data_IF_715602141227
#
_entry.id   IF_715602141227
#
_cell.length_a   1.000
_cell.length_b   1.000
_cell.length_c   1.000
_cell.angle_alpha   90.00
_cell.angle_beta   90.00
_cell.angle_gamma   90.00
#
_symmetry.space_group_name_H-M   'P 1'
#
loop_
_entity.id
_entity.type
_entity.pdbx_description
1 polymer ?
#
# COMPACT_ATOMS: atom_id res chain seq x y z
N UNK A 1 20.91 -9.93 2.69
CA UNK A 1 19.60 -10.05 3.39
C UNK A 1 18.99 -9.31 2.39
N UNK A 2 17.48 -10.23 1.91
CA UNK A 2 16.69 -9.93 0.53
C UNK A 2 15.47 -9.36 0.78
N UNK A 3 15.58 -8.07 2.00
CA UNK A 3 14.41 -7.42 2.43
C UNK A 3 14.71 -6.20 2.60
N UNK A 4 16.14 -5.46 3.33
CA UNK A 4 16.55 -4.27 3.77
C UNK A 4 16.52 -3.18 2.27
N UNK A 5 15.87 -3.53 1.38
CA UNK A 5 16.08 -2.00 0.26
C UNK A 5 15.00 -1.89 -0.28
N UNK A 6 13.92 -1.02 0.65
CA UNK A 6 12.65 -0.69 0.58
C UNK A 6 12.88 0.91 1.27
N UNK A 7 13.28 1.78 0.47
CA UNK A 7 13.56 3.19 1.15
C UNK A 7 12.07 3.78 1.43
N UNK A 8 11.24 3.79 0.19
CA UNK A 8 9.85 4.16 0.49
C UNK A 8 9.03 3.99 1.52
N UNK A 9 9.64 2.72 2.57
CA UNK A 9 8.66 2.23 3.49
C UNK A 9 8.37 2.41 4.46
N UNK A 10 9.15 3.51 5.14
CA UNK A 10 9.29 3.95 6.36
C UNK A 10 8.18 5.57 6.11
N UNK A 11 8.02 5.91 5.01
CA UNK A 11 6.50 6.89 4.79
C UNK A 11 5.37 6.43 4.94
N UNK A 12 5.15 4.83 5.04
CA UNK A 12 3.67 4.60 5.45
C UNK A 12 3.60 4.47 6.91
N UNK A 13 4.31 4.50 8.08
CA UNK A 13 4.36 5.13 9.25
C UNK A 13 3.97 6.07 9.32
N UNK A 14 4.24 7.18 8.50
CA UNK A 14 3.93 8.64 8.73
C UNK A 14 1.95 8.91 7.89
N UNK A 15 1.72 8.15 7.70
CA UNK A 15 0.34 8.18 6.78
C UNK A 15 -0.55 7.80 8.13
N UNK A 16 -0.07 7.71 9.16
CA UNK A 16 -1.29 7.37 10.63
C UNK A 16 -1.40 9.04 10.93
N UNK A 17 -0.06 10.12 11.06
CA UNK A 17 -0.48 11.71 11.51
C UNK A 17 -2.00 11.76 10.76
N UNK A 18 -2.21 12.02 9.09
CA UNK A 18 -3.35 12.00 8.65
C UNK A 18 -4.72 11.52 9.35
N UNK A 19 -4.31 10.26 9.48
CA UNK A 19 -5.68 9.24 10.03
C UNK A 19 -5.63 9.90 11.44
N UNK A 20 -4.62 10.16 12.50
CA UNK A 20 -5.31 10.70 13.44
C UNK A 20 -6.12 12.35 13.52
N UNK A 21 -5.44 13.43 12.49
CA UNK A 21 -6.32 14.17 12.25
C UNK A 21 -7.75 13.69 11.64
N UNK A 22 -8.14 12.73 10.92
CA UNK A 22 -8.94 12.63 10.22
C UNK A 22 -10.36 12.42 11.35
N UNK A 23 -9.57 11.45 12.06
CA UNK A 23 -10.58 11.30 13.02
C UNK A 23 -10.86 11.90 14.81
N UNK A 24 -9.86 12.97 14.66
CA UNK A 24 -10.04 13.99 16.04
C UNK A 24 -10.35 15.40 15.50
N UNK A 25 -9.84 16.03 14.47
CA UNK A 25 -9.91 17.06 13.74
C UNK A 25 -9.33 17.72 14.69
N UNK A 26 -8.02 17.37 15.62
CA UNK A 26 -6.82 18.59 16.01
C UNK A 26 -6.00 19.09 15.19
N UNK A 27 -6.85 20.17 14.79
CA UNK A 27 -5.47 21.50 14.56
C UNK A 27 -4.41 21.50 15.07
N UNK A 28 -4.14 21.31 16.33
CA UNK A 28 -3.02 21.53 17.26
C UNK A 28 -2.41 20.59 16.89
N UNK A 29 -2.64 19.40 17.16
CA UNK A 29 -1.60 18.58 16.91
C UNK A 29 -0.76 18.68 15.62
N UNK A 30 -2.00 19.11 14.23
CA UNK A 30 -1.64 19.21 12.87
C UNK A 30 -0.48 19.77 12.61
N UNK A 31 -1.05 20.94 13.10
CA UNK A 31 -0.28 22.34 13.31
C UNK A 31 1.48 21.81 13.57
N UNK A 32 1.06 21.88 14.36
CA UNK A 32 2.62 21.70 15.97
C UNK A 32 3.19 19.80 15.84
N UNK A 33 2.68 19.39 15.39
CA UNK A 33 3.79 18.20 15.28
C UNK A 33 3.33 17.43 14.22
N UNK A 34 2.03 16.80 13.54
CA UNK A 34 2.03 16.55 12.41
C UNK A 34 2.20 16.75 10.68
N UNK A 35 1.81 18.14 10.83
CA UNK A 35 3.05 18.65 9.60
C UNK A 35 3.96 19.14 9.23
N UNK A 36 4.67 19.31 10.33
CA UNK A 36 6.46 18.99 10.38
C UNK A 36 6.90 17.69 9.73
N UNK A 37 6.18 16.91 9.95
CA UNK A 37 6.67 15.54 9.74
C UNK A 37 5.98 15.22 8.58
N UNK A 38 5.13 15.68 8.26
CA UNK A 38 4.40 15.26 6.78
C UNK A 38 5.19 16.21 5.57
N UNK A 39 5.56 17.29 6.31
CA UNK A 39 6.43 18.11 5.37
C UNK A 39 7.62 17.76 5.01
N UNK A 40 8.37 16.90 6.02
CA UNK A 40 10.04 16.48 5.91
C UNK A 40 9.81 15.41 4.90
N UNK A 41 8.97 14.21 5.19
CA UNK A 41 8.30 13.16 4.61
C UNK A 41 8.20 13.82 3.44
N UNK A 42 7.19 14.65 2.85
CA UNK A 42 6.95 15.41 1.19
C UNK A 42 8.08 15.24 0.93
N UNK A 43 8.83 16.21 1.23
CA UNK A 43 10.65 17.30 1.12
C UNK A 43 11.50 16.02 0.27
N UNK A 44 11.16 14.75 1.25
CA UNK A 44 12.46 13.74 0.64
C UNK A 44 11.69 13.21 -0.77
N UNK A 45 10.39 12.47 -0.54
CA UNK A 45 9.90 11.92 -1.47
C UNK A 45 9.43 13.15 -2.96
N UNK A 46 9.69 14.01 -2.38
CA UNK A 46 9.46 14.53 -3.98
C UNK A 46 11.31 15.15 -4.46
N UNK A 47 12.43 15.00 -3.54
CA UNK A 47 13.97 14.38 -4.18
C UNK A 47 14.28 13.22 -4.92
N UNK A 48 13.49 12.43 -4.37
CA UNK A 48 13.20 11.12 -4.85
C UNK A 48 12.90 10.70 -6.19
N UNK A 49 11.42 11.08 -6.12
CA UNK A 49 10.65 10.99 -7.52
C UNK A 49 11.92 11.69 -8.57
N UNK A 50 11.76 11.06 -9.58
CA UNK A 50 12.32 11.40 -11.41
C UNK A 50 11.44 11.58 -12.26
N UNK A 51 11.93 11.50 -13.76
CA UNK A 51 10.91 11.81 -14.65
C UNK A 51 11.29 10.51 -15.57
N UNK A 52 10.63 9.27 -15.75
CA UNK A 52 10.58 8.14 -16.63
C UNK A 52 10.89 9.01 -18.21
N UNK A 53 11.83 8.16 -18.66
CA UNK A 53 12.53 8.58 -19.99
C UNK A 53 11.61 7.25 -20.79
N UNK A 54 10.60 7.27 -20.86
CA UNK A 54 10.34 6.59 -21.87
C UNK A 54 8.49 7.41 -21.80
N UNK A 55 7.99 7.76 -20.65
CA UNK A 55 6.98 8.23 -20.26
C UNK A 55 6.39 9.74 -20.32
N UNK A 56 8.10 10.04 -19.70
CA UNK A 56 8.07 11.61 -19.14
C UNK A 56 7.23 11.55 -18.44
N UNK A 57 6.37 11.07 -17.28
CA UNK A 57 6.04 11.08 -16.24
C UNK A 57 6.62 11.18 -14.88
N UNK A 58 6.65 11.83 -13.75
CA UNK A 58 7.38 11.82 -12.40
C UNK A 58 6.60 10.10 -11.74
N UNK A 59 8.11 9.46 -11.52
CA UNK A 59 8.29 8.05 -11.25
C UNK A 59 9.22 8.08 -9.85
N UNK A 60 9.50 6.88 -9.01
CA UNK A 60 10.22 6.28 -8.12
C UNK A 60 11.21 5.55 -8.85
N UNK A 61 12.27 5.39 -7.97
CA UNK A 61 13.62 4.78 -8.43
C UNK A 61 13.09 3.49 -8.63
N UNK A 62 14.31 2.71 -8.48
CA UNK A 62 14.40 1.22 -8.81
C UNK A 62 14.15 1.12 -7.15
N UNK A 63 13.46 -0.03 -6.92
CA UNK A 63 12.60 -0.45 -5.83
C UNK A 63 12.44 -1.95 -5.50
N UNK A 64 12.58 -2.89 -4.30
CA UNK A 64 11.82 -3.78 -4.00
C UNK A 64 10.20 -4.22 -3.76
N UNK A 65 9.77 -5.15 -4.13
CA UNK A 65 8.61 -5.44 -3.50
C UNK A 65 8.57 -6.46 -1.97
N UNK A 66 7.95 -6.14 -0.77
CA UNK A 66 8.04 -6.68 0.40
C UNK A 66 8.40 -8.53 0.47
N UNK A 67 10.39 -8.24 0.57
CA UNK A 67 9.74 -10.01 0.54
C UNK A 67 9.28 -10.86 -0.75
N UNK A 68 9.42 -10.81 -2.25
CA UNK A 68 9.10 -11.16 -3.12
C UNK A 68 9.62 -10.78 -4.44
N UNK A 69 9.98 -11.32 -5.47
CA UNK A 69 10.83 -11.28 -6.99
C UNK A 69 9.92 -11.33 -7.98
N UNK A 70 10.26 -11.50 -9.20
CA UNK A 70 9.80 -11.47 -10.66
C UNK A 70 11.13 -12.50 -11.12
N UNK A 71 10.68 -12.99 -12.12
CA UNK A 71 10.90 -13.72 -12.99
C UNK A 71 10.63 -12.76 -14.68
N UNK A 72 12.08 -12.70 -15.31
CA UNK A 72 11.77 -12.43 -16.84
C UNK A 72 13.04 -12.57 -17.56
N UNK A 73 12.83 -12.43 -19.14
CA UNK A 73 13.35 -12.89 -20.46
C UNK A 73 14.42 -11.94 -20.05
N UNK A 74 15.54 -11.84 -20.03
CA UNK A 74 16.68 -10.66 -20.85
C UNK A 74 16.83 -10.64 -22.02
N UNK A 75 17.65 -9.73 -23.20
CA UNK A 75 17.96 -9.73 -24.05
C UNK A 75 18.57 -10.78 -25.04
N UNK A 76 18.91 -11.91 -23.83
CA UNK A 76 19.83 -12.98 -24.77
C UNK A 76 18.44 -14.25 -24.67
N UNK A 77 17.06 -14.06 -24.19
CA UNK A 77 16.16 -15.12 -24.37
C UNK A 77 16.67 -15.27 -23.05
N UNK A 78 17.21 -15.59 -22.15
CA UNK A 78 17.05 -16.36 -20.88
C UNK A 78 16.37 -15.67 -19.52
N UNK A 79 15.82 -17.01 -19.09
CA UNK A 79 14.92 -16.43 -17.67
C UNK A 79 15.75 -16.45 -16.31
N UNK A 80 15.76 -14.91 -15.88
CA UNK A 80 16.50 -14.84 -14.74
C UNK A 80 15.01 -14.00 -14.01
N UNK A 81 15.84 -14.41 -12.72
CA UNK A 81 14.89 -13.69 -11.36
C UNK A 81 15.19 -12.21 -10.57
N UNK A 82 14.80 -11.71 -10.04
CA UNK A 82 15.29 -10.51 -9.52
C UNK A 82 14.18 -10.25 -8.31
N UNK A 83 14.10 -9.15 -7.76
CA UNK A 83 14.15 -9.13 -6.14
C UNK A 83 13.60 -7.47 -6.71
N UNK A 84 14.94 -6.91 -7.33
CA UNK A 84 15.29 -5.24 -7.45
C UNK A 84 14.70 -4.82 -8.61
N UNK A 85 13.81 -4.38 -9.28
CA UNK A 85 12.86 -3.90 -10.23
C UNK A 85 13.17 -2.18 -10.41
N UNK A 86 12.29 -2.08 -11.42
CA UNK A 86 11.67 -0.05 -11.69
C UNK A 86 10.72 -0.19 -10.45
N UNK A 87 10.47 1.06 -10.26
CA UNK A 87 9.09 1.31 -9.26
C UNK A 87 8.02 0.61 -9.11
N UNK A 88 8.10 -0.08 -7.54
CA UNK A 88 6.79 -1.14 -7.38
C UNK A 88 5.10 -0.33 -7.54
N UNK A 89 4.32 -0.79 -7.50
CA UNK A 89 3.55 -0.26 -7.57
C UNK A 89 3.00 0.14 -6.01
N UNK A 90 3.93 -0.23 -4.95
CA UNK A 90 3.81 -0.14 -3.68
C UNK A 90 4.30 1.09 -3.39
N UNK A 91 5.79 1.28 -4.10
CA UNK A 91 6.50 2.88 -3.90
C UNK A 91 5.33 3.86 -4.35
N UNK A 92 4.74 3.84 -5.28
CA UNK A 92 3.88 4.76 -6.12
C UNK A 92 3.03 4.85 -5.42
N UNK A 93 2.04 3.93 -4.21
CA UNK A 93 0.81 4.26 -3.88
C UNK A 93 1.60 5.26 -2.51
N UNK A 94 2.27 5.02 -2.24
CA UNK A 94 3.10 5.49 -0.86
C UNK A 94 3.40 6.74 -1.09
N UNK A 95 4.12 6.89 -2.49
CA UNK A 95 4.55 8.66 -2.98
C UNK A 95 3.36 9.41 -2.85
N UNK A 96 2.22 8.63 -3.49
CA UNK A 96 1.16 9.42 -4.02
C UNK A 96 0.44 10.06 -2.59
N UNK A 97 0.08 8.79 -1.52
CA UNK A 97 0.16 9.09 -0.15
C UNK A 97 0.27 10.31 0.13
N UNK A 98 2.12 10.31 0.71
CA UNK A 98 2.50 11.66 1.50
C UNK A 98 2.42 12.80 0.85
N UNK A 99 2.40 12.62 -0.44
CA UNK A 99 2.16 14.16 -1.29
C UNK A 99 0.77 14.44 -1.00
N UNK A 100 -0.22 13.68 -1.46
CA UNK A 100 -1.71 13.60 -0.86
C UNK A 100 -2.09 14.46 0.37
N UNK A 101 -0.93 13.36 1.30
CA UNK A 101 -1.68 14.12 3.16
C UNK A 101 -0.80 15.38 3.64
N UNK A 102 0.13 15.41 2.72
CA UNK A 102 0.87 16.96 2.72
C UNK A 102 0.05 18.09 2.44
N UNK A 103 -0.38 17.89 1.07
CA UNK A 103 -1.49 19.09 0.65
C UNK A 103 -2.72 18.97 1.31
N UNK A 104 -3.42 17.81 1.38
CA UNK A 104 -4.17 17.85 2.55
C UNK A 104 -3.98 19.12 3.86
N UNK A 105 -3.22 18.36 4.63
CA UNK A 105 -2.59 19.06 5.81
C UNK A 105 -2.59 20.65 5.80
N UNK A 106 -1.68 20.49 4.97
CA UNK A 106 -1.20 22.10 4.31
C UNK A 106 -2.38 23.28 3.77
N UNK A 107 -3.62 22.75 2.80
CA UNK A 107 -4.94 23.46 2.59
C UNK A 107 -5.80 23.56 3.89
N UNK A 108 -5.75 22.34 5.35
CA UNK A 108 -6.21 22.79 6.62
C UNK A 108 -5.55 23.73 6.99
N UNK A 109 -4.36 24.01 7.34
CA UNK A 109 -3.66 24.93 7.95
C UNK A 109 -3.49 26.03 7.08
N UNK A 110 -4.20 26.31 6.10
CA UNK A 110 -4.05 27.98 5.16
C UNK A 110 -2.84 28.11 4.34
N UNK A 111 -1.81 26.87 4.05
CA UNK A 111 -0.30 27.11 3.63
C UNK A 111 -0.45 27.04 2.14
N UNK A 112 -0.36 27.48 1.46
CA UNK A 112 -0.02 28.04 -0.18
C UNK A 112 1.61 28.46 -0.43
N UNK A 113 2.22 27.76 -0.21
CA UNK A 113 3.43 28.36 -0.44
C UNK A 113 4.18 28.07 -1.93
N UNK A 114 4.80 28.23 -2.87
CA UNK A 114 5.93 27.26 -3.53
C UNK A 114 6.37 25.70 -3.83
N UNK A 115 6.28 25.15 -1.98
CA UNK A 115 6.27 23.91 -2.33
C UNK A 115 4.94 23.26 -2.22
N UNK A 116 3.94 23.52 -2.09
CA UNK A 116 2.52 23.29 -2.51
C UNK A 116 2.47 23.46 -3.57
N UNK A 117 3.17 24.29 -4.59
CA UNK A 117 2.54 24.62 -6.12
C UNK A 117 3.62 23.25 -6.66
N UNK A 118 4.78 23.21 -6.37
CA UNK A 118 5.36 22.18 -6.44
C UNK A 118 5.34 21.00 -6.62
N UNK A 119 4.43 20.36 -4.92
CA UNK A 119 3.97 19.19 -5.00
C UNK A 119 2.59 19.00 -5.84
N UNK A 120 1.88 19.85 -5.80
CA UNK A 120 0.27 19.98 -6.74
C UNK A 120 0.77 19.42 -8.50
N UNK A 121 2.01 20.05 -8.63
CA UNK A 121 2.56 19.65 -10.30
C UNK A 121 3.00 18.26 -10.48
N UNK A 122 3.69 17.89 -9.49
CA UNK A 122 4.66 16.70 -9.42
C UNK A 122 3.68 15.35 -9.42
N UNK A 123 2.71 15.45 -8.39
CA UNK A 123 1.96 14.67 -8.04
C UNK A 123 0.34 14.44 -9.03
N UNK A 124 0.23 15.73 -9.97
CA UNK A 124 -0.86 15.56 -10.92
C UNK A 124 -0.04 14.78 -12.33
N UNK A 125 1.30 14.60 -12.05
CA UNK A 125 2.12 13.44 -13.35
C UNK A 125 2.41 12.53 -12.35
N UNK A 126 2.59 11.89 -11.27
CA UNK A 126 2.72 10.95 -10.83
C UNK A 126 2.33 9.75 -11.70
N UNK A 127 3.14 8.50 -11.98
CA UNK A 127 2.90 6.82 -12.22
C UNK A 127 1.68 6.64 -11.41
N UNK A 128 0.71 6.15 -12.15
CA UNK A 128 -0.08 5.16 -11.25
C UNK A 128 0.08 4.01 -11.25
N UNK A 129 0.08 3.08 -10.53
CA UNK A 129 0.10 1.06 -10.53
C UNK A 129 -0.52 1.08 -12.09
N UNK A 130 -0.37 0.02 -13.05
CA UNK A 130 -0.36 -0.51 -13.84
C UNK A 130 -1.32 -1.45 -13.63
N UNK A 131 -2.58 -1.92 -14.74
CA UNK A 131 -3.18 -2.87 -14.65
C UNK A 131 -2.49 -3.84 -15.95
N UNK A 132 -2.55 -4.84 -15.26
CA UNK A 132 -1.96 -5.79 -16.65
C UNK A 132 -3.03 -6.32 -17.35
N UNK A 133 -2.52 -7.44 -18.52
CA UNK A 133 -3.81 -8.13 -19.20
C UNK A 133 -4.75 -8.34 -18.83
N UNK A 134 -4.37 -9.76 -17.74
CA UNK A 134 -4.74 -10.35 -16.73
C UNK A 134 -6.00 -9.69 -15.86
N UNK A 135 -5.57 -8.31 -16.15
CA UNK A 135 -6.60 -7.16 -15.32
C UNK A 135 -6.20 -7.23 -13.68
N UNK A 136 -5.32 -7.59 -13.17
CA UNK A 136 -4.84 -7.20 -11.79
C UNK A 136 -3.86 -6.33 -11.61
N UNK A 137 -3.15 -5.53 -10.31
CA UNK A 137 -2.41 -4.52 -10.52
C UNK A 137 -0.96 -5.39 -10.50
N UNK A 138 -0.45 -4.61 -11.68
CA UNK A 138 1.46 -5.03 -11.93
C UNK A 138 1.99 -5.34 -10.55
N UNK A 139 2.66 -5.86 -10.02
CA UNK A 139 3.60 -5.54 -8.59
C UNK A 139 4.87 -4.98 -9.21
N UNK A 140 5.17 -4.80 -10.19
CA UNK A 140 6.36 -4.06 -10.75
C UNK A 140 6.25 -3.33 -11.50
N UNK A 141 5.09 -3.19 -12.45
CA UNK A 141 4.57 -2.63 -13.74
C UNK A 141 4.83 -2.89 -14.85
N UNK A 142 5.42 -4.00 -15.12
CA UNK A 142 6.24 -4.80 -16.33
C UNK A 142 5.59 -6.05 -16.32
N UNK A 143 4.65 -5.89 -17.45
CA UNK A 143 3.61 -7.27 -18.09
C UNK A 143 4.33 -8.49 -18.16
N UNK A 144 5.55 -8.57 -18.54
CA UNK A 144 6.20 -9.91 -18.69
C UNK A 144 6.80 -10.44 -18.06
N UNK A 145 6.91 -9.88 -16.42
CA UNK A 145 7.48 -9.98 -15.25
C UNK A 145 6.27 -11.01 -14.90
N UNK A 146 6.84 -12.60 -14.31
CA UNK A 146 5.90 -12.93 -13.62
C UNK A 146 6.53 -13.67 -12.15
N UNK A 147 5.71 -13.47 -11.34
CA UNK A 147 5.54 -13.22 -10.11
C UNK A 147 6.53 -14.90 -9.39
N UNK A 148 7.76 -15.04 -8.76
CA UNK A 148 7.87 -15.94 -8.25
C UNK A 148 7.14 -16.15 -7.18
N UNK A 149 6.32 -16.08 -5.97
CA UNK A 149 5.57 -16.62 -5.36
C UNK A 149 3.99 -15.74 -6.16
N UNK A 150 3.20 -16.15 -6.63
CA UNK A 150 1.73 -15.95 -6.86
C UNK A 150 1.08 -15.80 -5.31
N UNK A 151 1.09 -16.54 -4.57
CA UNK A 151 0.65 -17.22 -2.97
C UNK A 151 1.04 -16.02 -2.24
N UNK A 152 1.99 -15.45 -2.16
CA UNK A 152 3.18 -14.33 -1.19
C UNK A 152 2.23 -13.98 -0.41
N UNK A 153 2.76 -13.91 0.65
CA UNK A 153 2.24 -13.20 2.32
C UNK A 153 1.92 -11.96 2.05
N UNK A 154 2.53 -11.08 1.20
CA UNK A 154 2.17 -9.20 1.37
C UNK A 154 1.53 -9.18 0.35
N UNK A 155 0.60 -8.20 0.30
CA UNK A 155 -0.07 -7.31 -0.92
C UNK A 155 0.54 -5.91 -0.88
N UNK A 156 1.66 -5.92 -1.11
CA UNK A 156 2.68 -4.81 -0.87
C UNK A 156 1.55 -3.61 -2.00
N UNK A 157 1.86 -4.66 -3.56
CA UNK A 157 0.90 -3.61 -4.60
C UNK A 157 -0.70 -3.19 -4.22
N UNK A 158 -0.86 -3.42 -3.37
CA UNK A 158 -2.41 -3.08 -3.60
C UNK A 158 -2.54 -2.53 -2.41
N UNK A 159 -1.73 -1.77 -1.58
CA UNK A 159 -1.59 -0.91 -0.15
C UNK A 159 -2.16 -0.08 -0.28
N UNK A 160 -2.65 0.81 -1.22
CA UNK A 160 -4.06 1.93 -1.94
C UNK A 160 -5.12 1.74 -1.71
N UNK A 161 -5.85 0.03 -1.33
CA UNK A 161 -6.51 -0.13 -1.67
C UNK A 161 -6.80 0.00 0.51
N UNK A 162 -5.47 -0.79 1.02
CA UNK A 162 -5.80 -0.54 2.74
C UNK A 162 -4.38 -0.81 2.99
N UNK A 163 -3.95 -0.17 3.95
CA UNK A 163 -4.83 0.90 4.66
C UNK A 163 -5.19 2.10 3.65
N UNK A 164 -4.63 2.65 3.17
CA UNK A 164 -4.86 3.78 1.82
C UNK A 164 -6.09 3.97 1.55
N UNK A 165 -6.37 4.90 0.82
CA UNK A 165 -7.91 5.55 0.05
C UNK A 165 -7.71 6.02 -1.44
N UNK A 166 -7.09 5.31 -1.99
CA UNK A 166 -6.46 5.78 -3.40
C UNK A 166 -7.28 4.77 -4.32
N UNK A 167 -7.55 3.61 -3.65
CA UNK A 167 -7.71 2.81 -4.49
C UNK A 167 -9.52 2.57 -3.92
N UNK A 168 -10.92 3.02 -4.52
CA UNK A 168 -11.78 3.12 -3.96
C UNK A 168 -12.66 3.07 -5.24
N UNK A 169 -13.95 2.48 -4.79
CA UNK A 169 -14.96 2.05 -5.56
C UNK A 169 -15.47 3.33 -6.82
N UNK A 170 -15.45 4.51 -5.87
CA UNK A 170 -15.98 5.69 -6.37
C UNK A 170 -14.82 6.23 -7.24
N UNK A 171 -13.84 6.89 -6.36
CA UNK A 171 -12.51 7.53 -7.06
C UNK A 171 -11.83 7.21 -8.24
N UNK A 172 -11.74 5.45 -8.11
CA UNK A 172 -10.75 4.55 -8.63
C UNK A 172 -11.17 3.42 -9.25
N UNK A 173 -12.57 3.01 -9.96
CA UNK A 173 -13.22 1.97 -10.21
C UNK A 173 -12.38 1.23 -11.19
N UNK A 174 -11.81 1.50 -12.02
CA UNK A 174 -11.02 0.46 -12.38
C UNK A 174 -9.55 -0.53 -12.00
N UNK A 175 -8.99 0.90 -11.30
CA UNK A 175 -8.17 0.19 -10.25
C UNK A 175 -8.44 -1.09 -8.68
N UNK A 176 -9.83 -0.47 -8.10
CA UNK A 176 -10.63 -1.34 -7.60
C UNK A 176 -10.79 -2.95 -8.30
N UNK A 177 -11.42 -2.69 -9.28
CA UNK A 177 -11.54 -4.35 -9.83
C UNK A 177 -10.16 -4.72 -10.09
N UNK A 178 -9.27 -4.12 -9.85
CA UNK A 178 -7.78 -4.93 -10.23
C UNK A 178 -7.65 -5.38 -9.21
N UNK A 179 -7.59 -4.37 -8.08
CA UNK A 179 -7.26 -4.67 -6.76
C UNK A 179 -7.87 -5.63 -6.34
N UNK A 180 -9.21 -6.34 -6.30
CA UNK A 180 -9.71 -7.07 -5.95
C UNK A 180 -9.24 -8.15 -6.75
N UNK A 181 -9.05 -8.18 -8.57
CA UNK A 181 -8.69 -9.40 -8.82
C UNK A 181 -7.30 -9.86 -8.20
N UNK A 182 -6.19 -8.48 -8.11
CA UNK A 182 -4.73 -8.89 -7.09
C UNK A 182 -5.45 -10.10 -5.59
N UNK A 183 -6.57 -9.51 -5.26
CA UNK A 183 -6.20 -9.99 -3.75
C UNK A 183 -7.14 -11.47 -3.84
N UNK A 184 -7.68 -11.82 -4.60
CA UNK A 184 -8.45 -13.32 -5.13
C UNK A 184 -7.11 -14.00 -5.64
N UNK A 185 -6.13 -13.59 -6.76
CA UNK A 185 -4.61 -13.68 -7.10
C UNK A 185 -3.81 -14.58 -6.07
N UNK A 186 -3.88 -13.57 -5.24
CA UNK A 186 -2.84 -13.76 -3.83
C UNK A 186 -3.48 -15.50 -3.07
N UNK A 187 -4.92 -15.15 -3.00
CA UNK A 187 -5.17 -16.61 -2.25
C UNK A 187 -5.33 -16.14 -0.63
N UNK A 188 -5.55 -17.44 -0.32
CA UNK A 188 -5.64 -17.50 1.05
C UNK A 188 -4.37 -17.95 2.15
N UNK A 189 -3.28 -17.46 1.71
CA UNK A 189 -1.98 -18.08 2.44
C UNK A 189 -2.23 -17.59 4.15
N UNK A 190 -1.79 -18.99 5.02
CA UNK A 190 -2.71 -19.05 6.38
C UNK A 190 -1.28 -18.49 7.22
N UNK A 191 -1.61 -17.25 7.63
CA UNK A 191 0.18 -16.60 8.21
C UNK A 191 -1.10 -15.17 9.15
N UNK A 192 -0.56 -15.37 10.07
CA UNK A 192 -1.58 -14.30 11.29
C UNK A 192 -1.63 -13.00 10.29
N UNK A 193 -1.09 -11.75 10.77
CA UNK A 193 -0.88 -10.38 9.72
C UNK A 193 -1.33 -10.28 8.57
N UNK A 194 -0.91 -11.46 7.64
CA UNK A 194 -1.30 -11.34 6.29
C UNK A 194 -3.13 -11.40 6.30
N UNK A 195 -3.56 -12.61 6.77
CA UNK A 195 -4.69 -13.08 7.19
C UNK A 195 -5.68 -12.13 7.46
N UNK A 196 -4.85 -11.03 9.33
CA UNK A 196 -5.76 -9.97 9.02
C UNK A 196 -6.12 -8.71 8.48
N UNK A 197 -4.48 -8.41 7.40
CA UNK A 197 -5.07 -7.54 6.62
C UNK A 197 -5.80 -7.81 4.96
N UNK A 198 -5.78 -9.24 4.61
CA UNK A 198 -6.81 -9.31 3.89
C UNK A 198 -8.33 -9.25 4.76
N UNK A 199 -8.27 -9.51 5.78
CA UNK A 199 -10.10 -9.28 6.34
C UNK A 199 -10.27 -7.78 5.79
N UNK A 200 -9.21 -6.98 6.21
CA UNK A 200 -9.45 -5.55 5.57
C UNK A 200 -9.76 -5.22 4.31
N UNK A 201 -8.85 -6.00 3.59
CA UNK A 201 -9.05 -5.72 2.03
C UNK A 201 -10.26 -6.74 1.18
N UNK A 202 -10.69 -7.59 2.02
CA UNK A 202 -12.09 -7.92 1.90
C UNK A 202 -13.30 -7.28 1.56
N UNK A 203 -13.02 -6.65 3.14
CA UNK A 203 -13.48 -5.16 3.70
C UNK A 203 -14.06 -4.50 2.79
N UNK A 204 -12.86 -3.72 2.16
CA UNK A 204 -12.87 -2.32 1.44
C UNK A 204 -13.40 -2.71 -0.13
N UNK A 205 -13.31 -4.27 -0.47
CA UNK A 205 -14.00 -4.43 -1.61
C UNK A 205 -14.84 -5.25 -1.76
N UNK A 206 -15.94 -4.90 -0.30
CA UNK A 206 -17.35 -5.15 -0.18
C UNK A 206 -17.74 -6.70 -0.22
N UNK A 207 -16.57 -7.55 0.07
CA UNK A 207 -16.75 -8.96 -0.10
C UNK A 207 -16.41 -9.04 1.55
N UNK A 208 -18.18 -9.59 2.47
CA UNK A 208 -18.16 -9.56 3.49
C UNK A 208 -18.28 -11.21 4.41
N UNK A 209 -18.48 -12.08 2.80
CA UNK A 209 -18.29 -13.26 3.29
C UNK A 209 -17.02 -14.00 3.02
N UNK A 210 -16.08 -13.69 2.28
CA UNK A 210 -15.17 -13.61 2.29
C UNK A 210 -14.20 -13.35 3.39
N UNK A 211 -14.20 -11.60 3.86
CA UNK A 211 -13.55 -11.58 5.42
C UNK A 211 -14.10 -11.84 6.78
N UNK A 212 -15.15 -12.50 6.90
CA UNK A 212 -15.89 -13.21 7.46
C UNK A 212 -14.97 -14.76 7.95
N UNK A 213 -14.73 -15.53 6.15
CA UNK A 213 -13.84 -16.75 6.47
C UNK A 213 -12.79 -16.19 6.68
N UNK A 214 -11.65 -15.10 6.24
CA UNK A 214 -10.63 -15.04 6.57
C UNK A 214 -10.50 -14.91 8.53
N UNK A 215 -11.34 -14.33 8.98
CA UNK A 215 -11.44 -14.03 10.19
C UNK A 215 -11.58 -15.16 10.89
N UNK A 216 -12.35 -15.99 10.83
CA UNK A 216 -13.00 -17.59 11.17
C UNK A 216 -11.49 -18.29 11.26
N UNK A 217 -11.23 -18.38 9.71
CA UNK A 217 -9.81 -19.14 9.59
C UNK A 217 -8.56 -18.73 10.75
N UNK A 218 -8.24 -17.27 10.63
CA UNK A 218 -7.32 -16.65 11.49
C UNK A 218 -7.23 -17.08 13.34
N UNK A 219 -8.66 -17.24 13.53
CA UNK A 219 -9.03 -17.79 14.97
C UNK A 219 -9.24 -18.62 15.36
N UNK A 220 -8.87 -19.48 14.12
CA UNK A 220 -9.34 -21.27 14.52
C UNK A 220 -7.62 -21.69 14.34
N UNK A 221 -7.01 -21.14 13.40
CA UNK A 221 -5.68 -21.27 12.89
C UNK A 221 -4.41 -20.77 13.24
N UNK A 222 -4.21 -19.23 14.04
CA UNK A 222 -3.29 -18.66 14.10
C UNK A 222 -3.79 -18.05 15.33
N UNK A 223 -4.35 -18.35 16.30
CA UNK A 223 -4.75 -18.13 17.28
C UNK A 223 -4.46 -18.63 18.50
N UNK A 224 -3.55 -18.22 19.91
CA UNK A 224 -3.46 -19.27 20.86
C UNK A 224 -4.57 -19.31 21.75
N UNK A 225 -4.91 -20.46 22.94
CA UNK A 225 -5.62 -19.70 23.89
C UNK A 225 -5.82 -18.94 24.61
N UNK A 226 -4.85 -18.19 24.69
CA UNK A 226 -4.99 -16.63 25.45
C UNK A 226 -5.00 -15.77 24.69
N UNK A 227 -6.03 -15.93 22.97
CA UNK A 227 -6.21 -15.62 22.02
C UNK A 227 -4.64 -14.43 21.80
N UNK A 228 -3.75 -15.02 21.93
CA UNK A 228 -2.87 -13.99 21.31
C UNK A 228 -2.63 -14.88 19.83
N UNK A 229 -2.10 -13.88 18.96
CA UNK A 229 -1.94 -14.21 17.15
C UNK A 229 -0.52 -14.91 17.22
N UNK A 230 -0.89 -15.50 15.63
CA UNK A 230 0.85 -16.31 15.24
C UNK A 230 0.90 -16.09 13.80
N UNK A 231 2.25 -15.61 13.92
CA UNK A 231 2.28 -15.21 12.42
C UNK A 231 3.32 -16.97 11.73
N UNK A 232 2.15 -17.56 11.43
CA UNK A 232 2.74 -19.70 11.20
C UNK A 232 3.08 -20.32 12.23
N UNK A 233 4.21 -20.10 13.01
CA UNK A 233 4.51 -20.85 14.25
C UNK A 233 4.81 -19.81 15.42
N UNK A 234 5.68 -18.75 15.20
CA UNK A 234 5.87 -17.62 15.96
C UNK A 234 4.74 -16.74 16.25
N UNK A 235 4.78 -16.24 17.92
CA UNK A 235 3.69 -15.46 18.54
C UNK A 235 4.35 -13.65 18.05
N UNK A 236 2.81 -13.06 17.44
CA UNK A 236 3.44 -12.13 16.63
C UNK A 236 1.67 -11.28 16.95
N UNK A 237 1.74 -9.82 17.17
CA UNK A 237 1.15 -9.62 17.74
C UNK A 237 0.23 -8.80 16.80
N UNK A 238 0.78 -8.51 15.50
CA UNK A 238 0.09 -8.04 13.98
C UNK A 238 -1.00 -8.06 14.00
N UNK A 239 -1.54 -9.53 14.13
CA UNK A 239 -2.87 -10.09 14.01
C UNK A 239 -3.87 -9.66 15.27
N UNK A 240 -3.54 -9.03 16.35
CA UNK A 240 -4.46 -8.66 17.10
C UNK A 240 -4.32 -7.40 17.44
N UNK A 241 -3.45 -6.70 16.53
CA UNK A 241 -4.20 -5.40 16.20
C UNK A 241 -4.79 -5.29 14.97
N UNK A 242 -4.39 -5.81 13.78
CA UNK A 242 -4.92 -5.93 12.94
C UNK A 242 -6.32 -6.24 12.73
N UNK A 243 -6.24 -7.94 13.30
CA UNK A 243 -8.07 -8.37 13.00
C UNK A 243 -8.93 -7.31 13.89
N UNK A 244 -9.20 -6.64 14.77
CA UNK A 244 -10.26 -5.39 15.11
C UNK A 244 -10.41 -4.84 14.28
N UNK A 245 -9.19 -4.04 13.77
CA UNK A 245 -9.62 -3.38 12.54
C UNK A 245 -10.58 -3.77 11.54
N UNK A 246 -9.93 -4.95 11.06
CA UNK A 246 -10.56 -5.95 9.61
C UNK A 246 -12.01 -5.93 9.84
N UNK A 247 -12.22 -5.97 11.16
CA UNK A 247 -13.56 -6.51 12.15
C UNK A 247 -14.66 -5.25 11.71
N UNK A 248 -13.89 -3.55 12.43
CA UNK A 248 -14.39 -3.26 12.06
C UNK A 248 -15.15 -1.91 10.53
N UNK A 249 -13.97 -2.20 9.58
CA UNK A 249 -13.57 -1.91 8.49
C UNK A 249 -15.07 -3.06 7.58
N UNK A 250 -15.55 -4.22 8.11
CA UNK A 250 -16.12 -5.10 7.83
C UNK A 250 -17.84 -3.87 7.96
N UNK A 251 -17.90 -3.38 9.27
CA UNK A 251 -19.41 -2.63 9.54
C UNK A 251 -19.42 -1.31 9.68
N UNK A 252 -18.18 -0.96 9.44
CA UNK A 252 -18.26 0.74 9.26
C UNK A 252 -16.64 1.60 8.27
N UNK A 253 -17.15 1.97 7.29
CA UNK A 253 -15.67 2.74 6.47
C UNK A 253 -16.49 3.99 6.10
N UNK A 254 -15.64 4.52 6.37
CA UNK A 254 -15.64 6.57 6.17
C UNK A 254 -14.36 7.01 5.80
N UNK A 255 -13.37 6.08 4.43
CA UNK A 255 -12.12 6.46 4.12
C UNK A 255 -12.80 7.54 2.56
N UNK A 256 -13.74 6.86 1.71
CA UNK A 256 -14.32 7.96 0.93
C UNK A 256 -15.19 9.23 0.60
#
# INVERSE_FOLDING_TARGET
PRWGGSVISVHWVVMNIMEHYRFTGDTAFLRDTGFPVLKESCEFVQSWVIRDHKTGKWVGKASTSHETGFTYIDEDGKKLESEIGPVTAYDLSIIWQVMTDYLEAAAILGIDDDFTKTVKETLAELEMPRIGKEGHILEWGIEEAAEVDVLHRHLSHIVGLHPGRQITQKKTPELFEAAKKSLIRRGDRKMGWSQSWKISCYARVFDGNTALGQFKQLLTQQTLPNLMNLAGRTLNLDGNYGTPAGVVEMLLQNHE
#
